data_IF_389159429158
#
_entry.id   IF_389159429158
#
_cell.length_a   1.000
_cell.length_b   1.000
_cell.length_c   1.000
_cell.angle_alpha   90.00
_cell.angle_beta   90.00
_cell.angle_gamma   90.00
#
_symmetry.space_group_name_H-M   'P 1'
#
loop_
_entity.id
_entity.type
_entity.pdbx_description
1 polymer ?
#
# COMPACT_ATOMS: atom_id res chain seq x y z
N UNK A 1 9.67 -52.14 17.67
CA UNK A 1 8.66 -51.23 18.72
C UNK A 1 9.30 -49.94 18.70
N UNK A 2 9.47 -49.06 17.73
CA UNK A 2 9.81 -47.97 18.23
C UNK A 2 8.97 -46.79 19.08
N UNK A 3 9.56 -45.89 20.26
CA UNK A 3 9.02 -45.59 20.82
C UNK A 3 8.44 -43.89 20.08
N UNK A 4 6.84 -44.16 20.21
CA UNK A 4 6.23 -42.59 20.44
C UNK A 4 6.83 -41.41 20.73
N UNK A 5 7.11 -40.38 20.06
CA UNK A 5 7.59 -39.25 20.37
C UNK A 5 6.86 -38.33 20.47
N UNK A 6 6.77 -37.79 21.50
CA UNK A 6 5.40 -37.07 21.92
C UNK A 6 5.48 -35.69 20.94
N UNK A 7 4.67 -36.02 19.98
CA UNK A 7 3.64 -34.24 19.55
C UNK A 7 3.92 -33.48 20.30
N UNK A 8 4.62 -32.51 20.09
CA UNK A 8 4.39 -31.39 21.08
C UNK A 8 3.86 -30.66 20.45
N UNK A 9 2.29 -30.76 21.50
CA UNK A 9 1.15 -29.42 20.94
C UNK A 9 0.92 -28.03 21.08
N UNK A 10 2.18 -27.83 21.68
CA UNK A 10 2.62 -26.25 21.60
C UNK A 10 3.25 -25.38 20.33
N UNK A 11 3.71 -26.37 19.41
CA UNK A 11 4.19 -25.70 18.26
C UNK A 11 2.85 -25.40 17.15
N UNK A 12 1.66 -26.04 17.72
CA UNK A 12 0.64 -25.37 16.63
C UNK A 12 -0.16 -24.21 16.73
N UNK A 13 -0.38 -23.45 17.86
CA UNK A 13 -0.83 -22.53 18.19
C UNK A 13 0.16 -21.16 17.64
N UNK A 14 1.28 -21.44 18.16
CA UNK A 14 2.26 -20.33 17.49
C UNK A 14 2.39 -20.22 15.61
N UNK A 15 2.50 -21.01 15.36
CA UNK A 15 3.02 -22.09 13.93
C UNK A 15 1.50 -20.98 13.75
N UNK A 16 0.15 -21.34 14.34
CA UNK A 16 -0.68 -20.90 13.23
C UNK A 16 -1.28 -19.43 13.39
N UNK A 17 -0.45 -18.62 14.28
CA UNK A 17 -0.30 -16.91 14.29
C UNK A 17 0.44 -16.39 13.74
N UNK A 18 1.81 -17.09 13.10
CA UNK A 18 2.58 -16.88 12.75
C UNK A 18 3.30 -17.29 11.78
N UNK A 19 2.33 -17.67 10.83
CA UNK A 19 2.15 -18.93 10.03
C UNK A 19 2.44 -17.87 8.63
N UNK A 20 4.08 -17.67 8.03
CA UNK A 20 4.24 -16.94 7.19
C UNK A 20 5.96 -17.27 7.30
N UNK A 21 6.97 -16.12 6.67
CA UNK A 21 8.14 -15.81 6.87
C UNK A 21 8.58 -15.37 8.75
N UNK A 22 9.50 -15.94 9.23
CA UNK A 22 9.72 -15.75 10.77
C UNK A 22 10.20 -14.55 10.93
N UNK A 23 11.44 -14.47 9.73
CA UNK A 23 12.23 -13.24 9.33
C UNK A 23 11.38 -11.81 9.39
N UNK A 24 10.22 -11.94 8.56
CA UNK A 24 9.53 -10.93 8.48
C UNK A 24 8.83 -10.45 9.45
N UNK A 25 8.70 -11.31 10.86
CA UNK A 25 8.07 -10.74 12.17
C UNK A 25 8.93 -10.47 12.65
N UNK A 26 10.39 -10.84 13.01
CA UNK A 26 11.05 -10.58 13.98
C UNK A 26 11.87 -9.07 13.11
N UNK A 27 11.83 -8.85 12.08
CA UNK A 27 12.34 -7.54 11.38
C UNK A 27 10.95 -6.43 11.77
N UNK A 28 9.42 -6.75 11.90
CA UNK A 28 8.56 -5.86 12.48
C UNK A 28 8.48 -5.67 13.30
N UNK A 29 9.21 -6.39 14.45
CA UNK A 29 9.10 -6.52 16.10
C UNK A 29 10.07 -5.62 16.11
N UNK A 30 11.22 -5.70 15.45
CA UNK A 30 12.35 -5.13 15.72
C UNK A 30 12.24 -3.11 15.45
N UNK A 31 11.44 -3.29 14.32
CA UNK A 31 11.05 -1.66 13.95
C UNK A 31 10.25 -1.01 14.53
N UNK A 32 8.99 -2.25 15.24
CA UNK A 32 8.32 -1.49 16.07
C UNK A 32 8.56 -0.99 17.50
N UNK A 33 9.88 -1.70 18.33
CA UNK A 33 10.96 -1.44 19.07
C UNK A 33 11.44 -0.01 18.87
N UNK A 34 11.88 -0.32 18.06
CA UNK A 34 12.43 1.12 17.65
C UNK A 34 11.74 2.27 17.12
N UNK A 35 10.96 2.39 16.60
CA UNK A 35 9.68 3.47 16.80
C UNK A 35 8.95 3.99 18.41
N UNK A 36 9.04 2.95 19.03
CA UNK A 36 8.64 2.93 20.34
C UNK A 36 9.70 4.06 21.10
N UNK A 37 10.99 3.61 21.13
CA UNK A 37 12.31 4.53 21.40
C UNK A 37 12.27 5.49 20.79
N UNK A 38 12.45 5.64 19.51
CA UNK A 38 12.46 7.08 18.42
C UNK A 38 11.44 8.28 19.30
N UNK A 39 9.87 7.57 18.99
CA UNK A 39 9.17 8.64 19.68
C UNK A 39 9.37 8.88 20.81
N UNK A 40 9.36 8.14 21.91
CA UNK A 40 9.61 8.68 23.59
C UNK A 40 11.24 9.65 23.61
N UNK A 41 12.01 9.65 22.57
CA UNK A 41 13.31 9.76 22.74
C UNK A 41 13.05 11.32 21.86
N UNK A 42 12.42 11.60 20.73
CA UNK A 42 12.16 12.61 20.31
C UNK A 42 11.13 13.98 21.01
N UNK A 43 9.77 13.02 21.39
CA UNK A 43 8.84 13.95 21.89
C UNK A 43 8.95 14.38 23.11
N UNK A 44 10.08 14.49 23.49
CA UNK A 44 10.49 15.02 24.94
C UNK A 44 10.29 16.87 25.08
N UNK A 45 10.94 17.10 23.65
CA UNK A 45 10.74 18.37 23.58
C UNK A 45 9.60 19.11 23.23
N UNK A 46 8.77 18.12 22.63
CA UNK A 46 7.44 18.74 22.55
C UNK A 46 6.50 18.55 23.55
N UNK A 47 6.70 17.56 24.31
CA UNK A 47 5.75 17.61 25.66
C UNK A 47 5.37 18.40 26.68
N UNK A 48 7.21 18.91 26.84
CA UNK A 48 7.83 20.40 27.67
C UNK A 48 6.69 21.42 27.23
N UNK A 49 6.98 21.47 25.87
CA UNK A 49 6.22 22.76 25.28
C UNK A 49 4.49 22.86 25.04
N UNK A 50 3.93 21.59 24.58
CA UNK A 50 2.25 21.35 24.46
C UNK A 50 1.34 20.92 26.13
N UNK A 51 2.15 19.61 26.51
CA UNK A 51 1.90 18.62 27.15
C UNK A 51 2.01 18.66 29.34
N UNK A 52 2.47 19.92 29.02
CA UNK A 52 3.43 20.18 30.68
C UNK A 52 4.62 19.39 31.37
N UNK A 53 5.02 18.34 30.08
CA UNK A 53 6.21 17.50 30.27
C UNK A 53 5.36 15.76 30.34
N UNK A 54 4.51 15.65 29.88
CA UNK A 54 4.01 14.62 30.10
C UNK A 54 4.02 13.26 28.84
N UNK A 55 5.44 12.97 28.98
CA UNK A 55 6.01 11.88 27.46
C UNK A 55 5.27 10.39 27.36
N UNK A 56 4.64 10.47 28.54
CA UNK A 56 4.00 8.76 28.65
C UNK A 56 2.91 8.84 27.72
N UNK A 57 2.02 10.21 27.21
CA UNK A 57 0.76 10.24 26.52
C UNK A 57 1.20 10.26 25.24
N UNK A 58 2.04 10.71 24.90
CA UNK A 58 2.94 10.21 23.50
C UNK A 58 3.36 8.75 22.97
N UNK A 59 3.94 8.26 24.10
CA UNK A 59 4.40 6.57 24.45
C UNK A 59 3.35 5.94 24.00
N UNK A 60 1.60 5.95 24.92
CA UNK A 60 0.67 5.44 24.98
C UNK A 60 0.06 5.79 23.76
N UNK A 61 0.15 6.53 23.23
CA UNK A 61 -0.43 6.88 22.18
C UNK A 61 -0.15 6.08 20.58
N UNK A 62 1.53 6.18 20.32
CA UNK A 62 2.27 5.34 19.13
C UNK A 62 1.85 4.01 19.69
N UNK A 63 1.87 3.46 21.29
CA UNK A 63 1.81 2.25 21.24
C UNK A 63 0.33 1.37 21.11
N UNK A 64 -0.58 2.34 21.38
CA UNK A 64 -2.40 1.98 20.88
C UNK A 64 -2.28 1.82 19.04
N UNK A 65 -1.47 2.72 18.47
CA UNK A 65 -1.39 2.24 17.12
C UNK A 65 -0.48 1.29 16.50
N UNK A 66 0.66 0.88 17.34
CA UNK A 66 1.49 -0.44 17.39
C UNK A 66 0.27 -1.83 17.74
N UNK A 67 -0.43 -1.74 18.44
CA UNK A 67 -1.05 -2.38 18.39
C UNK A 67 -2.16 -2.75 17.61
N UNK A 68 -2.87 -1.64 17.30
CA UNK A 68 -3.98 -1.35 16.27
C UNK A 68 -3.28 -2.21 14.90
N UNK A 69 -2.48 -1.74 14.65
CA UNK A 69 -1.56 -1.86 13.63
C UNK A 69 -1.23 -3.28 13.17
N UNK A 70 -0.75 -4.07 14.13
CA UNK A 70 -0.66 -5.56 14.30
C UNK A 70 -1.81 -6.58 14.52
N UNK A 71 -3.01 -6.07 14.88
CA UNK A 71 -4.22 -6.66 14.80
C UNK A 71 -5.07 -6.54 13.64
N UNK A 72 -4.61 -5.55 13.14
CA UNK A 72 -5.14 -5.27 11.72
C UNK A 72 -4.35 -6.15 10.99
N UNK A 73 -2.85 -6.19 10.71
CA UNK A 73 -1.99 -7.02 10.00
C UNK A 73 -2.46 -8.72 10.37
N UNK A 74 -2.67 -8.96 11.40
CA UNK A 74 -2.71 -10.40 11.74
C UNK A 74 -4.40 -10.44 10.96
N UNK A 75 -5.34 -9.99 11.16
CA UNK A 75 -6.94 -10.25 10.24
C UNK A 75 -6.68 -10.25 9.60
N UNK A 76 -5.40 -9.02 8.36
CA UNK A 76 -5.60 -9.48 7.26
C UNK A 76 -4.53 -10.40 6.49
N UNK A 77 -4.16 -10.88 7.18
CA UNK A 77 -2.91 -12.41 6.85
C UNK A 77 -3.66 -13.29 6.94
N UNK A 78 -4.95 -13.49 7.80
CA UNK A 78 -5.99 -14.98 7.81
C UNK A 78 -7.08 -14.91 7.33
N UNK A 79 -6.75 -13.79 6.04
CA UNK A 79 -7.95 -14.04 4.71
C UNK A 79 -7.12 -14.41 3.66
N UNK A 80 -7.50 -15.05 2.92
CA UNK A 80 -6.73 -15.61 1.43
C UNK A 80 -6.86 -14.59 0.50
N UNK A 81 -5.62 -14.37 0.27
CA UNK A 81 -5.18 -13.64 -0.94
C UNK A 81 -5.69 -13.29 -2.30
N UNK A 82 -6.92 -14.45 -2.66
CA UNK A 82 -7.79 -14.89 -3.25
C UNK A 82 -8.67 -13.92 -3.48
N UNK A 83 -8.96 -13.73 -2.50
CA UNK A 83 -10.48 -13.07 -2.66
C UNK A 83 -9.94 -10.97 -2.32
N UNK A 84 -8.47 -10.70 -1.93
CA UNK A 84 -7.88 -9.87 -2.69
C UNK A 84 -7.46 -9.51 -3.87
N UNK A 85 -7.32 -10.59 -4.69
CA UNK A 85 -6.88 -10.59 -5.98
C UNK A 85 -8.53 -10.16 -7.01
N UNK A 86 -9.24 -10.59 -6.34
CA UNK A 86 -10.74 -10.42 -7.78
C UNK A 86 -10.71 -9.23 -7.78
N UNK A 87 -11.03 -9.23 -9.28
CA UNK A 87 -10.64 -7.66 -10.25
C UNK A 87 -12.00 -6.53 -9.24
N UNK A 88 -12.86 -6.94 -9.53
CA UNK A 88 -14.02 -6.32 -8.58
C UNK A 88 -14.00 -5.64 -7.43
N UNK A 89 -13.17 -6.15 -6.35
CA UNK A 89 -12.93 -6.14 -5.34
C UNK A 89 -11.85 -5.09 -5.55
N UNK A 90 -10.51 -4.93 -6.11
CA UNK A 90 -9.43 -4.47 -6.65
C UNK A 90 -10.01 -3.23 -7.01
N UNK A 91 -10.80 -3.05 -8.33
CA UNK A 91 -11.27 -1.56 -8.42
C UNK A 91 -12.19 -0.75 -8.25
N UNK A 92 -12.84 -1.30 -7.14
CA UNK A 92 -13.59 -0.96 -5.60
C UNK A 92 -13.10 -0.40 -4.81
N UNK A 93 -11.68 -1.30 -4.50
CA UNK A 93 -10.76 -0.54 -3.37
C UNK A 93 -10.25 0.93 -4.27
N UNK A 94 -9.56 0.65 -5.60
CA UNK A 94 -9.11 1.40 -6.13
C UNK A 94 -10.13 2.87 -6.57
N UNK A 95 -11.04 2.53 -6.84
CA UNK A 95 -12.15 3.88 -7.21
C UNK A 95 -12.05 4.59 -5.60
N UNK A 96 -12.76 4.09 -4.75
CA UNK A 96 -13.00 4.42 -3.13
C UNK A 96 -11.81 4.96 -2.53
N UNK A 97 -10.21 4.82 -3.13
CA UNK A 97 -8.95 5.19 -2.44
C UNK A 97 -9.31 6.74 -3.32
N UNK A 98 -9.18 6.83 -4.79
CA UNK A 98 -9.22 7.73 -5.59
C UNK A 98 -10.33 8.73 -5.07
N UNK A 99 -11.64 8.64 -5.23
CA UNK A 99 -12.89 9.44 -4.22
C UNK A 99 -12.28 9.84 -2.94
N UNK A 100 -11.35 9.05 -2.42
CA UNK A 100 -11.27 9.89 -0.90
C UNK A 100 -9.62 10.96 -1.18
N UNK A 101 -9.28 10.75 -1.88
CA UNK A 101 -8.12 11.71 -2.84
C UNK A 101 -8.31 12.65 -3.27
N UNK A 102 -9.71 12.64 -3.75
CA UNK A 102 -10.12 13.72 -4.23
C UNK A 102 -11.28 14.55 -3.31
N UNK A 103 -11.39 14.11 -2.31
CA UNK A 103 -12.06 14.58 -1.05
C UNK A 103 -11.68 15.11 -0.58
N UNK A 104 -9.63 15.04 -0.39
CA UNK A 104 -8.90 15.32 0.85
C UNK A 104 -8.55 17.11 0.27
N UNK A 105 -8.72 17.51 -1.25
CA UNK A 105 -8.74 18.39 -1.29
C UNK A 105 -10.10 19.33 -1.24
N UNK A 106 -11.29 19.08 -0.84
CA UNK A 106 -12.29 19.63 -0.46
C UNK A 106 -12.68 19.65 1.27
N UNK A 107 -12.06 18.43 1.53
CA UNK A 107 -12.51 18.37 3.39
C UNK A 107 -11.23 18.52 4.14
N UNK A 108 -9.76 18.32 3.33
CA UNK A 108 -8.50 17.76 4.09
C UNK A 108 -7.83 18.83 4.93
N UNK A 109 -7.54 18.25 6.45
CA UNK A 109 -7.06 19.04 6.88
C UNK A 109 -5.50 20.01 6.94
N UNK A 110 -5.14 21.03 6.72
CA UNK A 110 -3.75 21.29 6.71
C UNK A 110 -2.94 21.05 7.20
N UNK A 111 -1.71 20.17 7.37
CA UNK A 111 -0.71 19.79 8.37
C UNK A 111 0.22 20.47 7.76
N UNK A 112 1.04 21.45 7.55
CA UNK A 112 2.83 21.52 6.98
C UNK A 112 2.52 21.81 5.70
N UNK A 113 1.02 23.22 5.43
CA UNK A 113 0.75 23.82 4.51
C UNK A 113 0.47 22.86 3.01
N UNK A 114 0.07 21.64 3.58
CA UNK A 114 -0.88 21.19 2.30
C UNK A 114 -1.76 19.86 2.77
N UNK A 115 -3.00 20.04 2.05
CA UNK A 115 -4.31 19.58 2.77
C UNK A 115 -4.03 17.81 2.17
N UNK A 116 -3.09 16.99 3.08
CA UNK A 116 -3.09 15.69 2.57
C UNK A 116 -3.55 14.93 3.63
N UNK A 117 -4.16 15.24 4.53
CA UNK A 117 -4.98 14.47 6.00
C UNK A 117 -6.03 14.18 5.89
N UNK A 118 -7.10 13.08 6.13
CA UNK A 118 -8.11 13.34 6.87
C UNK A 118 -8.02 12.95 8.07
N UNK A 119 -8.73 13.54 8.47
CA UNK A 119 -8.47 13.26 10.09
C UNK A 119 -10.03 12.59 10.26
N UNK A 120 -10.36 11.62 11.34
CA UNK A 120 -11.74 10.84 11.26
C UNK A 120 -12.04 11.42 13.18
N UNK A 121 -13.06 12.27 12.97
CA UNK A 121 -12.98 12.65 14.50
C UNK A 121 -13.14 11.83 15.49
N UNK A 122 -14.25 10.86 15.22
CA UNK A 122 -14.68 9.70 16.09
C UNK A 122 -13.63 9.05 16.80
N UNK A 123 -12.13 8.67 16.13
CA UNK A 123 -11.19 8.19 16.43
C UNK A 123 -9.94 9.11 16.93
N UNK A 124 -10.22 10.34 16.61
CA UNK A 124 -8.83 11.13 16.35
C UNK A 124 -7.74 10.48 15.80
N UNK A 125 -8.28 9.70 14.51
CA UNK A 125 -6.62 9.24 13.62
C UNK A 125 -7.03 10.18 12.54
N UNK A 126 -5.52 10.44 12.46
CA UNK A 126 -5.06 10.97 10.68
C UNK A 126 -4.96 10.04 10.06
N UNK A 127 -5.18 10.07 8.65
CA UNK A 127 -5.06 8.75 7.89
C UNK A 127 -4.81 9.90 6.14
N UNK A 128 -3.73 9.30 5.48
CA UNK A 128 -3.40 10.21 3.82
C UNK A 128 -4.04 8.65 3.21
N UNK A 129 -4.99 9.48 2.42
CA UNK A 129 -5.61 8.69 1.04
C UNK A 129 -4.58 8.39 0.44
N UNK A 130 -3.80 8.93 -0.05
CA UNK A 130 -2.57 8.56 -0.86
C UNK A 130 -1.84 7.40 -0.48
N UNK A 131 -1.67 6.77 0.66
CA UNK A 131 -0.93 5.64 0.85
C UNK A 131 -2.00 4.41 0.30
N UNK A 132 -3.28 4.45 0.43
CA UNK A 132 -4.01 3.90 0.82
C UNK A 132 -4.61 3.58 -1.50
N UNK A 133 -4.28 4.50 -1.99
CA UNK A 133 -4.11 4.34 -3.31
C UNK A 133 -2.82 4.19 -3.98
N UNK A 134 -2.14 4.49 -3.27
CA UNK A 134 -0.33 3.49 -3.54
C UNK A 134 -0.76 2.07 -3.76
N UNK A 135 -1.46 1.55 -2.76
CA UNK A 135 -1.85 -0.15 -2.78
C UNK A 135 -2.23 -0.09 -3.20
N UNK A 136 -3.61 -0.07 -3.93
CA UNK A 136 -4.33 -0.16 -4.63
C UNK A 136 -4.31 -0.27 -5.84
N UNK A 137 -3.39 0.43 -6.32
CA UNK A 137 -2.57 0.85 -7.66
C UNK A 137 -1.46 -0.31 -7.73
N UNK A 138 -0.75 -0.90 -6.68
CA UNK A 138 0.26 -2.20 -6.96
C UNK A 138 -0.44 -3.30 -7.04
N UNK A 139 -1.74 -3.30 -6.49
CA UNK A 139 -2.07 -4.61 -6.44
C UNK A 139 -2.86 -4.90 -7.75
N UNK A 140 -3.47 -3.93 -8.23
CA UNK A 140 -4.31 -3.99 -9.49
C UNK A 140 -2.86 -3.60 -10.85
N UNK A 141 -2.07 -3.74 -10.45
CA UNK A 141 -0.47 -3.60 -11.74
C UNK A 141 -0.14 -4.90 -11.45
N UNK A 142 0.42 -5.25 -10.56
CA UNK A 142 0.44 -6.84 -9.83
C UNK A 142 -0.25 -7.63 -10.56
N UNK A 143 -1.94 -7.76 -10.47
CA UNK A 143 -2.67 -8.27 -11.28
C UNK A 143 -2.85 -8.29 -12.54
N UNK A 144 -2.97 -7.08 -13.01
CA UNK A 144 -2.77 -6.87 -14.60
C UNK A 144 -1.38 -7.60 -15.28
N UNK A 145 -0.25 -7.44 -14.68
CA UNK A 145 0.60 -7.88 -15.48
C UNK A 145 0.62 -9.73 -15.13
N UNK A 146 0.25 -10.40 -14.11
CA UNK A 146 0.05 -11.63 -13.78
C UNK A 146 -0.96 -12.68 -14.87
N UNK A 147 -1.95 -11.64 -15.42
CA UNK A 147 -2.98 -12.03 -16.39
C UNK A 147 -2.51 -12.13 -17.68
N UNK A 148 -1.23 -10.95 -17.77
CA UNK A 148 -0.90 -11.01 -19.41
C UNK A 148 0.62 -11.15 -19.48
N UNK A 149 1.25 -11.97 -18.45
CA UNK A 149 2.41 -12.52 -18.25
C UNK A 149 3.25 -13.35 -19.96
N UNK A 150 2.25 -13.96 -20.47
CA UNK A 150 2.28 -14.86 -21.49
C UNK A 150 2.50 -13.76 -23.05
N UNK A 151 1.57 -13.08 -22.63
CA UNK A 151 1.45 -11.96 -24.02
C UNK A 151 2.44 -10.69 -24.15
N UNK A 152 2.50 -10.29 -23.06
CA UNK A 152 4.02 -9.47 -22.83
C UNK A 152 5.02 -9.41 -23.57
N UNK A 153 5.96 -10.30 -23.48
CA UNK A 153 6.85 -10.89 -24.13
C UNK A 153 6.80 -11.35 -25.96
N UNK A 154 5.20 -11.12 -26.39
CA UNK A 154 5.49 -11.04 -27.51
C UNK A 154 4.53 -9.74 -27.61
N UNK A 155 4.41 -8.57 -26.89
CA UNK A 155 4.30 -7.72 -27.99
C UNK A 155 4.41 -6.39 -27.43
N UNK A 156 5.75 -5.46 -28.15
CA UNK A 156 6.36 -4.22 -27.75
C UNK A 156 5.80 -3.20 -27.70
N UNK A 157 5.71 -2.93 -26.18
CA UNK A 157 4.30 -1.56 -25.72
C UNK A 157 5.05 -0.42 -26.49
N UNK A 158 6.58 -0.06 -27.06
CA UNK A 158 7.59 1.21 -27.43
C UNK A 158 6.49 1.50 -28.74
N UNK A 159 6.51 0.09 -29.37
CA UNK A 159 5.98 0.46 -30.99
C UNK A 159 4.34 0.81 -30.98
N UNK A 160 3.53 0.18 -30.23
CA UNK A 160 2.43 0.52 -30.14
C UNK A 160 1.75 2.22 -29.75
N UNK A 161 3.14 2.70 -28.75
CA UNK A 161 3.12 3.75 -28.86
C UNK A 161 3.66 5.18 -29.39
N UNK A 162 4.18 4.42 -30.35
CA UNK A 162 5.14 5.59 -31.39
C UNK A 162 3.89 5.79 -32.92
N UNK A 163 3.96 7.02 -33.23
CA UNK A 163 3.50 7.02 -34.73
C UNK A 163 3.85 6.40 -35.93
N UNK A 164 4.95 6.17 -35.73
CA UNK A 164 5.90 5.23 -36.61
C UNK A 164 4.91 3.48 -36.64
N UNK A 165 4.64 2.97 -35.77
CA UNK A 165 4.14 1.74 -35.60
C UNK A 165 2.23 1.83 -35.84
N UNK A 166 1.75 3.26 -36.03
CA UNK A 166 0.48 3.40 -35.79
C UNK A 166 0.48 3.17 -37.41
N UNK A 167 1.30 3.79 -38.13
CA UNK A 167 1.22 3.81 -40.00
C UNK A 167 1.59 2.60 -40.01
N UNK A 168 2.23 1.96 -40.03
CA UNK A 168 2.16 0.18 -40.22
C UNK A 168 1.35 -0.65 -40.30
N UNK A 169 0.97 -0.84 -39.02
CA UNK A 169 0.00 -1.78 -38.45
C UNK A 169 -1.23 -1.75 -37.73
N UNK A 170 -2.04 -0.37 -38.46
CA UNK A 170 -3.22 0.49 -36.90
C UNK A 170 -4.21 -0.76 -36.25
N UNK A 171 -4.74 -1.77 -37.24
CA UNK A 171 -5.46 -2.49 -36.36
C UNK A 171 -5.01 -3.53 -35.12
N UNK A 172 -3.65 -3.86 -35.19
CA UNK A 172 -2.90 -4.76 -34.59
C UNK A 172 -2.76 -3.64 -33.09
N UNK A 173 -2.15 -2.52 -33.50
CA UNK A 173 -1.67 -1.64 -32.40
C UNK A 173 -3.18 -1.15 -32.05
N UNK A 174 -4.13 -0.76 -32.34
CA UNK A 174 -5.17 -0.92 -31.84
C UNK A 174 -5.57 -1.67 -30.81
N UNK A 175 -5.35 -2.90 -31.12
CA UNK A 175 -5.85 -3.81 -29.81
C UNK A 175 -4.67 -3.83 -28.98
N UNK A 176 -3.44 -3.99 -29.36
CA UNK A 176 -2.66 -3.63 -27.76
C UNK A 176 -2.57 -2.47 -27.27
N UNK A 177 -3.10 -1.52 -27.70
CA UNK A 177 -3.34 -0.42 -27.08
C UNK A 177 -4.39 -0.38 -25.95
N UNK A 178 -5.49 -1.20 -26.56
CA UNK A 178 -6.45 -1.20 -25.65
C UNK A 178 -6.81 -2.38 -24.45
N UNK A 179 -6.44 -3.49 -24.90
CA UNK A 179 -6.12 -4.41 -24.21
C UNK A 179 -4.71 -4.81 -23.05
N UNK A 180 -4.09 -3.64 -23.10
CA UNK A 180 -2.75 -4.03 -22.72
C UNK A 180 -2.41 -3.11 -22.48
N UNK A 181 -2.20 -1.80 -22.88
CA UNK A 181 -1.50 -0.42 -22.74
C UNK A 181 -2.63 0.53 -22.03
N UNK A 182 -3.96 0.34 -22.15
CA UNK A 182 -4.69 1.01 -21.60
C UNK A 182 -4.80 0.64 -19.96
N UNK A 183 -5.11 -0.29 -19.94
CA UNK A 183 -5.46 -1.42 -18.22
C UNK A 183 -4.17 -1.10 -17.44
N UNK A 184 -3.12 -1.44 -18.50
CA UNK A 184 -1.71 -0.85 -17.41
C UNK A 184 -1.61 0.28 -17.20
N UNK A 185 -0.85 1.31 -18.19
CA UNK A 185 -1.02 2.11 -18.23
C UNK A 185 -1.95 3.57 -17.15
N UNK A 186 -3.26 3.60 -17.94
CA UNK A 186 -4.50 4.24 -16.95
C UNK A 186 -4.09 4.39 -15.63
N UNK A 187 -4.66 2.93 -14.75
CA UNK A 187 -4.28 3.40 -13.50
C UNK A 187 -3.15 4.40 -13.02
N UNK A 188 -1.66 3.84 -13.32
CA UNK A 188 -0.39 4.44 -12.93
C UNK A 188 -0.77 5.81 -13.41
N UNK A 189 -1.29 6.37 -14.55
CA UNK A 189 -1.48 8.14 -14.58
C UNK A 189 -2.56 8.39 -14.03
N UNK A 190 -3.85 7.63 -13.78
CA UNK A 190 -4.59 8.21 -12.93
C UNK A 190 -4.27 8.57 -11.54
N UNK A 191 -3.54 8.03 -11.06
CA UNK A 191 -3.55 7.58 -9.51
C UNK A 191 -2.12 8.62 -9.72
N UNK A 192 -1.19 8.59 -10.23
CA UNK A 192 0.08 9.39 -10.05
C UNK A 192 -0.56 10.76 -10.34
N UNK A 193 -1.31 10.99 -11.11
CA UNK A 193 -1.75 12.78 -11.41
C UNK A 193 -2.44 12.89 -10.21
N UNK A 194 -3.07 12.07 -9.55
CA UNK A 194 -3.95 12.40 -8.67
C UNK A 194 -3.22 12.65 -7.49
N UNK A 195 -1.97 11.66 -7.13
CA UNK A 195 -1.54 11.84 -5.82
C UNK A 195 -0.10 13.11 -6.18
N UNK A 196 0.46 13.50 -7.35
CA UNK A 196 1.01 14.41 -8.12
C UNK A 196 0.56 16.05 -7.27
N UNK A 197 -0.99 16.41 -7.42
CA UNK A 197 -1.60 17.39 -6.80
C UNK A 197 -1.30 17.59 -4.97
N UNK A 198 -0.84 16.71 -4.83
CA UNK A 198 -1.40 16.66 -3.41
C UNK A 198 0.69 16.44 -2.77
N UNK A 199 1.22 15.77 -3.36
CA UNK A 199 2.47 15.43 -2.91
C UNK A 199 3.71 14.86 -4.18
N UNK A 200 4.43 16.00 -4.70
CA UNK A 200 4.98 15.23 -5.75
C UNK A 200 6.16 14.19 -5.79
N UNK A 201 6.36 14.00 -4.46
CA UNK A 201 7.45 13.10 -3.70
C UNK A 201 7.14 11.80 -3.58
N UNK A 202 5.53 11.96 -3.14
CA UNK A 202 4.87 10.54 -3.22
C UNK A 202 4.65 9.98 -4.47
N UNK A 203 4.38 10.88 -5.08
CA UNK A 203 3.86 10.44 -6.58
C UNK A 203 4.90 10.02 -7.71
N UNK A 204 6.22 10.56 -7.54
CA UNK A 204 7.38 10.30 -7.85
C UNK A 204 7.84 8.75 -7.42
N UNK A 205 7.90 8.61 -6.23
CA UNK A 205 8.19 7.20 -5.90
C UNK A 205 7.29 6.24 -6.43
N UNK A 206 6.05 6.68 -6.37
CA UNK A 206 5.07 5.39 -7.02
C UNK A 206 5.46 5.23 -8.16
N UNK A 207 5.82 6.27 -9.20
CA UNK A 207 5.76 5.89 -10.46
C UNK A 207 6.82 5.18 -10.62
N UNK A 208 8.22 5.43 -9.75
CA UNK A 208 8.92 4.73 -9.77
C UNK A 208 8.94 3.32 -9.77
N UNK A 209 8.18 3.10 -8.69
CA UNK A 209 7.80 1.00 -8.17
C UNK A 209 7.18 0.94 -9.13
N UNK A 210 6.18 2.01 -10.19
CA UNK A 210 5.31 1.67 -10.80
C UNK A 210 6.01 0.73 -12.52
N UNK A 211 7.41 1.71 -12.51
CA UNK A 211 8.42 1.34 -13.46
C UNK A 211 9.18 0.15 -13.22
N UNK A 212 9.29 0.12 -11.67
CA UNK A 212 10.00 -0.90 -11.52
C UNK A 212 9.41 -2.71 -11.67
N UNK A 213 7.94 -2.65 -11.60
CA UNK A 213 7.01 -3.38 -11.49
C UNK A 213 6.90 -4.11 -13.11
N UNK A 214 7.07 -2.82 -14.27
CA UNK A 214 6.97 -3.15 -15.70
C UNK A 214 8.35 -3.62 -16.48
N UNK A 215 9.24 -3.31 -15.86
CA UNK A 215 10.38 -4.09 -15.57
C UNK A 215 10.65 -5.88 -15.83
#
# INVERSE_FOLDING_TARGET
MQPDEPHNEQQGFFDRFFSGDRVLWVIIAILSIASLLVIYSSTASMAYRKAGGDTAHYFLQQLKFIVLGFAAMIAVHRIDYQRYARPRFLSFVFVTALLFMLLTFFVGVNLNSASRWIRIPLIGVTFQPSDFLRIALIAILARQLAKRQTNIHRMPLLPALTLRGWRKNPDKNFNILTNITIPVLGPIVIACAAIFISNFSTAAITFCTCLIMLY
#
